data_IF_497509242084
#
_entry.id   IF_497509242084
#
_cell.length_a   1.000
_cell.length_b   1.000
_cell.length_c   1.000
_cell.angle_alpha   90.00
_cell.angle_beta   90.00
_cell.angle_gamma   90.00
#
_symmetry.space_group_name_H-M   'P 1'
#
loop_
_entity.id
_entity.type
_entity.pdbx_description
1 polymer ?
#
# COMPACT_ATOMS: atom_id res chain seq x y z
N UNK A 1 -3.34 42.12 -32.21
CA UNK A 1 -3.75 40.92 -31.49
C UNK A 1 -2.69 39.71 -31.19
N UNK A 2 -1.17 39.83 -31.53
CA UNK A 2 -0.14 38.42 -31.63
C UNK A 2 0.37 38.68 -30.19
N UNK A 3 0.40 39.64 -29.61
CA UNK A 3 0.77 39.63 -28.21
C UNK A 3 0.11 38.99 -27.05
N UNK A 4 -1.37 39.28 -27.10
CA UNK A 4 -2.29 38.65 -26.09
C UNK A 4 -2.07 37.21 -26.18
N UNK A 5 -2.18 36.85 -27.78
CA UNK A 5 -2.10 35.20 -27.73
C UNK A 5 -0.61 34.80 -26.90
N UNK A 6 0.32 35.46 -27.14
CA UNK A 6 1.51 34.98 -26.71
C UNK A 6 1.57 34.76 -24.97
N UNK A 7 0.71 35.58 -24.30
CA UNK A 7 0.76 35.94 -22.90
C UNK A 7 0.16 34.47 -22.26
N UNK A 8 -1.29 34.58 -23.09
CA UNK A 8 -2.41 33.29 -22.75
C UNK A 8 -1.72 31.73 -22.95
N UNK A 9 -0.88 31.63 -24.05
CA UNK A 9 -0.36 30.15 -24.10
C UNK A 9 1.12 30.38 -23.35
N UNK A 10 1.89 31.82 -22.94
CA UNK A 10 2.81 31.38 -21.86
C UNK A 10 2.20 30.84 -20.55
N UNK A 11 1.53 31.55 -20.07
CA UNK A 11 0.28 31.10 -18.70
C UNK A 11 -0.01 29.66 -18.82
N UNK A 12 -0.55 29.23 -19.53
CA UNK A 12 -1.31 27.72 -19.75
C UNK A 12 0.38 26.49 -19.90
N UNK A 13 1.53 26.85 -20.45
CA UNK A 13 2.65 26.25 -20.41
C UNK A 13 2.91 26.39 -18.85
N UNK A 14 3.33 27.89 -18.50
CA UNK A 14 3.96 27.17 -17.22
C UNK A 14 2.91 26.75 -16.19
N UNK A 15 1.25 27.04 -16.11
CA UNK A 15 0.88 26.22 -15.45
C UNK A 15 0.67 24.99 -15.38
N UNK A 16 0.48 23.76 -16.97
CA UNK A 16 1.20 22.77 -16.74
C UNK A 16 2.51 21.86 -16.38
N UNK A 17 3.62 23.36 -16.64
CA UNK A 17 4.99 23.30 -15.72
C UNK A 17 4.89 22.43 -14.73
N UNK A 18 4.52 23.97 -13.93
CA UNK A 18 3.81 23.56 -12.36
C UNK A 18 3.55 22.68 -12.15
N UNK A 19 1.81 21.93 -12.62
CA UNK A 19 1.15 20.84 -11.89
C UNK A 19 2.08 19.50 -12.23
N UNK A 20 2.97 19.57 -13.48
CA UNK A 20 3.24 18.19 -13.36
C UNK A 20 5.25 18.36 -12.23
N UNK A 21 5.60 19.64 -11.48
CA UNK A 21 6.34 19.42 -11.38
C UNK A 21 6.14 19.19 -9.78
N UNK A 22 4.91 20.09 -9.26
CA UNK A 22 3.98 19.71 -8.06
C UNK A 22 4.15 18.01 -8.00
N UNK A 23 3.51 17.15 -8.91
CA UNK A 23 3.07 16.06 -8.85
C UNK A 23 4.52 14.64 -8.71
N UNK A 24 5.48 15.50 -9.40
CA UNK A 24 6.81 14.85 -9.47
C UNK A 24 7.50 14.92 -8.00
N UNK A 25 6.95 16.42 -7.18
CA UNK A 25 7.57 16.43 -5.90
C UNK A 25 7.07 15.82 -5.09
N UNK A 26 5.45 15.30 -5.04
CA UNK A 26 5.25 14.94 -4.53
C UNK A 26 5.60 13.45 -4.39
N UNK A 27 5.63 12.46 -5.43
CA UNK A 27 6.14 11.45 -5.92
C UNK A 27 7.72 11.36 -4.91
N UNK A 28 7.87 11.93 -5.00
CA UNK A 28 9.63 12.06 -4.01
C UNK A 28 9.52 12.08 -2.82
N UNK A 29 8.72 13.02 -2.19
CA UNK A 29 8.41 13.17 -0.69
C UNK A 29 7.67 12.27 -0.17
N UNK A 30 7.18 11.40 -1.14
CA UNK A 30 6.30 10.67 0.05
C UNK A 30 6.62 9.19 -0.24
N UNK A 31 8.52 8.86 -1.65
CA UNK A 31 9.05 7.87 -1.36
C UNK A 31 10.13 8.29 -0.25
N UNK A 32 10.50 9.32 0.43
CA UNK A 32 11.44 9.84 1.75
C UNK A 32 10.66 9.83 2.35
N UNK A 33 9.64 9.88 2.72
CA UNK A 33 8.43 9.34 3.70
C UNK A 33 8.39 8.26 4.06
N UNK A 34 8.26 7.05 2.76
CA UNK A 34 8.51 5.57 2.79
C UNK A 34 10.00 5.15 3.62
N UNK A 35 10.91 5.77 3.44
CA UNK A 35 12.14 5.62 3.82
C UNK A 35 12.68 6.89 4.91
N UNK A 36 12.12 7.38 5.94
CA UNK A 36 12.16 8.04 6.84
C UNK A 36 12.83 6.75 8.03
N UNK A 37 13.36 7.33 8.79
CA UNK A 37 13.72 6.19 10.10
C UNK A 37 12.51 6.03 10.77
N UNK A 38 11.71 7.00 11.07
CA UNK A 38 10.40 6.19 11.88
C UNK A 38 10.03 5.04 10.86
N UNK A 39 9.19 5.25 9.90
CA UNK A 39 8.79 4.09 8.63
C UNK A 39 9.50 2.85 8.67
N UNK A 40 10.81 3.45 9.01
CA UNK A 40 11.64 1.89 8.42
C UNK A 40 11.78 1.03 9.99
N UNK A 41 11.88 1.76 11.12
CA UNK A 41 11.34 1.10 12.26
C UNK A 41 9.97 0.68 12.27
N UNK A 42 9.11 1.03 11.96
CA UNK A 42 7.42 0.56 12.40
C UNK A 42 7.76 -0.18 11.26
N UNK A 43 7.95 -0.38 10.04
CA UNK A 43 8.29 -1.31 9.05
C UNK A 43 8.80 -3.01 9.40
N UNK A 44 9.47 -2.65 10.14
CA UNK A 44 10.74 -3.39 10.84
C UNK A 44 9.98 -4.17 11.67
N UNK A 45 9.08 -3.63 12.95
CA UNK A 45 8.81 -4.01 13.97
C UNK A 45 7.34 -4.92 13.64
N UNK A 46 6.68 -3.93 12.45
CA UNK A 46 5.49 -4.87 11.94
C UNK A 46 5.36 -5.87 11.02
N UNK A 47 6.57 -5.92 10.92
CA UNK A 47 7.01 -6.85 9.86
C UNK A 47 7.23 -8.34 10.47
N UNK A 48 8.12 -8.19 11.37
CA UNK A 48 8.50 -8.70 12.90
C UNK A 48 6.92 -9.49 12.77
N UNK A 49 6.09 -8.83 13.47
CA UNK A 49 4.44 -9.07 14.06
C UNK A 49 3.47 -9.70 13.42
N UNK A 50 3.26 -9.15 12.14
CA UNK A 50 2.48 -9.75 10.86
C UNK A 50 3.46 -11.29 10.71
N UNK A 51 4.65 -11.64 10.48
CA UNK A 51 5.45 -12.94 10.15
C UNK A 51 5.03 -13.81 11.44
N UNK A 52 4.98 -13.42 12.66
CA UNK A 52 4.65 -14.56 13.50
C UNK A 52 2.85 -14.98 13.62
N UNK A 53 2.41 -14.16 13.20
CA UNK A 53 0.58 -14.04 12.99
C UNK A 53 -0.35 -14.30 12.00
N UNK A 54 0.29 -14.91 11.19
CA UNK A 54 0.03 -15.10 9.80
C UNK A 54 -1.49 -15.11 9.79
N UNK A 55 -2.26 -15.98 10.20
CA UNK A 55 -3.44 -16.54 10.01
C UNK A 55 -4.25 -15.82 10.88
N UNK A 56 -3.97 -14.67 11.36
CA UNK A 56 -5.35 -13.74 12.56
C UNK A 56 -5.77 -12.73 11.48
N UNK A 57 -6.94 -12.35 11.50
CA UNK A 57 -7.82 -11.45 11.26
C UNK A 57 -6.64 -10.06 12.06
N UNK A 58 -7.02 -8.42 11.25
CA UNK A 58 -6.41 -7.48 11.35
C UNK A 58 -6.90 -6.84 12.46
N UNK A 59 -8.53 -7.38 12.98
CA UNK A 59 -9.14 -7.15 14.39
C UNK A 59 -8.18 -7.65 15.80
N UNK A 60 -8.16 -9.23 15.28
CA UNK A 60 -7.41 -10.34 16.26
C UNK A 60 -6.05 -9.77 16.53
N UNK A 61 -5.66 -9.41 15.53
CA UNK A 61 -3.83 -8.89 15.34
C UNK A 61 -3.95 -7.62 16.11
N UNK A 62 -5.03 -6.65 16.55
CA UNK A 62 -4.92 -5.33 17.04
C UNK A 62 -4.61 -5.59 18.36
N UNK A 63 -5.79 -6.48 18.49
CA UNK A 63 -6.08 -7.00 20.29
C UNK A 63 -4.97 -7.42 20.90
N UNK A 64 -4.23 -8.77 20.30
CA UNK A 64 -3.50 -9.28 20.50
C UNK A 64 -1.53 -8.49 20.54
N UNK A 65 -2.01 -7.74 19.49
CA UNK A 65 -0.67 -6.78 19.33
C UNK A 65 -0.63 -5.77 20.64
N UNK A 66 -0.10 -5.50 21.91
CA UNK A 66 0.20 -4.00 22.38
C UNK A 66 -0.09 -2.73 21.72
N UNK A 67 -0.71 -1.83 22.23
CA UNK A 67 -0.61 -0.45 21.25
C UNK A 67 0.54 -0.17 20.78
N UNK A 68 1.79 -0.33 20.78
CA UNK A 68 2.88 0.13 19.81
C UNK A 68 2.80 -0.64 18.65
N UNK A 69 3.06 -1.80 18.53
CA UNK A 69 2.75 -2.58 17.42
C UNK A 69 1.77 -2.78 16.29
N UNK A 70 0.61 -2.38 17.22
CA UNK A 70 -0.90 -2.19 16.40
C UNK A 70 -0.63 -0.45 15.48
N UNK A 71 -0.22 0.54 16.41
CA UNK A 71 0.41 1.43 15.45
C UNK A 71 1.11 1.63 14.52
N UNK A 72 2.82 1.19 14.40
CA UNK A 72 2.72 0.95 13.56
C UNK A 72 2.73 -0.09 12.29
N UNK A 73 1.68 -1.03 12.21
CA UNK A 73 0.95 -1.51 11.42
C UNK A 73 -0.13 -0.73 10.83
N UNK A 74 -0.79 0.49 11.47
CA UNK A 74 -1.83 1.78 11.33
C UNK A 74 -1.14 2.41 10.52
N UNK A 75 0.53 3.12 10.56
CA UNK A 75 1.15 4.08 10.08
C UNK A 75 1.48 3.35 8.76
N UNK A 76 1.62 1.67 8.32
CA UNK A 76 2.05 1.56 7.25
C UNK A 76 0.82 1.23 6.90
N UNK A 77 -0.06 0.95 6.48
CA UNK A 77 -1.36 0.60 6.03
C UNK A 77 -1.73 2.42 5.53
N UNK A 78 -1.92 3.15 6.59
CA UNK A 78 -2.48 4.53 6.23
C UNK A 78 -1.21 5.00 5.24
N UNK A 79 0.01 4.83 5.48
CA UNK A 79 0.51 5.19 4.09
C UNK A 79 0.77 4.74 2.57
N UNK A 80 0.23 3.75 2.47
CA UNK A 80 0.03 3.59 1.17
C UNK A 80 -1.65 3.52 0.87
N UNK A 81 -2.62 3.34 1.64
CA UNK A 81 -3.62 4.30 1.78
C UNK A 81 -3.95 5.88 1.47
N UNK A 82 -2.82 6.80 1.77
CA UNK A 82 -2.44 7.59 1.22
C UNK A 82 -2.19 8.05 0.20
N UNK A 83 -0.96 6.57 -0.43
CA UNK A 83 -0.57 6.73 -1.62
C UNK A 83 -1.20 6.53 -2.84
N UNK A 84 -2.40 5.52 -2.49
CA UNK A 84 -3.42 5.45 -3.35
C UNK A 84 -4.71 6.68 -3.48
N UNK A 85 -4.77 7.36 -2.90
CA UNK A 85 -5.65 8.55 -2.27
C UNK A 85 -4.87 9.60 -3.39
N UNK A 86 -4.01 9.74 -3.22
CA UNK A 86 -3.00 10.76 -4.32
C UNK A 86 -2.85 10.39 -6.14
N UNK A 87 -2.95 8.68 -6.07
CA UNK A 87 -3.22 8.36 -7.18
C UNK A 87 -4.45 8.60 -7.96
N UNK A 88 -5.61 8.23 -7.33
CA UNK A 88 -6.83 8.07 -7.26
C UNK A 88 -7.07 10.03 -8.03
N UNK A 89 -7.06 10.88 -7.27
CA UNK A 89 -6.93 11.95 -7.75
C UNK A 89 -6.02 13.05 -8.34
N UNK A 90 -5.07 12.22 -8.77
CA UNK A 90 -3.57 12.58 -9.58
C UNK A 90 -2.77 13.75 -9.28
N UNK A 91 -2.66 13.77 -7.89
CA UNK A 91 -1.60 14.18 -6.97
C UNK A 91 -0.56 13.74 -7.14
N UNK A 92 -0.30 12.55 -7.49
CA UNK A 92 1.14 11.88 -7.82
C UNK A 92 1.18 11.80 -9.04
N UNK A 93 3.02 11.71 -9.53
CA UNK A 93 3.78 11.22 -10.77
C UNK A 93 3.43 9.78 -10.92
N UNK A 94 2.31 9.08 -11.42
CA UNK A 94 2.04 7.96 -11.18
C UNK A 94 2.81 7.32 -11.51
N UNK A 95 3.22 7.45 -12.75
CA UNK A 95 4.41 6.38 -14.00
C UNK A 95 5.81 6.19 -13.12
N UNK A 96 6.01 6.97 -12.05
CA UNK A 96 6.94 6.75 -11.07
C UNK A 96 6.91 5.84 -9.89
N UNK A 97 5.70 5.50 -9.85
CA UNK A 97 4.74 4.76 -8.65
C UNK A 97 5.42 3.48 -8.46
N UNK A 98 5.02 2.79 -9.24
CA UNK A 98 5.37 1.19 -9.67
C UNK A 98 6.77 0.66 -9.32
N UNK A 99 7.58 1.75 -9.98
CA UNK A 99 9.21 1.70 -9.29
C UNK A 99 9.85 2.03 -8.22
N UNK A 100 9.14 3.00 -7.42
CA UNK A 100 9.12 3.38 -6.28
C UNK A 100 8.74 2.80 -4.99
N UNK A 101 7.28 2.29 -5.15
CA UNK A 101 6.73 1.67 -4.13
C UNK A 101 6.31 -0.27 -4.19
N UNK A 102 6.27 -0.10 -5.24
CA UNK A 102 5.61 -1.74 -5.67
C UNK A 102 6.63 -2.84 -5.35
N UNK A 103 8.11 -2.83 -4.99
CA UNK A 103 8.39 -4.11 -4.12
C UNK A 103 7.81 -4.11 -2.82
N UNK A 104 8.01 -2.79 -2.07
CA UNK A 104 8.10 -2.81 -0.82
C UNK A 104 6.16 -3.15 -0.73
N UNK A 105 5.16 -2.34 -1.58
CA UNK A 105 4.01 -2.73 -1.15
C UNK A 105 3.66 -4.09 -1.75
N UNK A 106 4.17 -4.78 -2.38
CA UNK A 106 4.23 -6.06 -3.08
C UNK A 106 4.17 -6.97 -1.63
N UNK A 107 5.32 -6.99 -0.96
CA UNK A 107 5.60 -7.40 0.09
C UNK A 107 4.55 -7.26 1.33
N UNK A 108 4.03 -6.25 1.84
CA UNK A 108 2.77 -6.09 2.70
C UNK A 108 1.70 -6.44 2.12
N UNK A 109 1.18 -6.73 1.19
CA UNK A 109 0.02 -6.98 0.12
C UNK A 109 -0.18 -8.10 0.26
N UNK A 110 1.08 -8.97 0.09
CA UNK A 110 1.42 -10.87 0.25
C UNK A 110 1.40 -11.32 1.46
N UNK A 111 2.04 -10.40 2.23
CA UNK A 111 2.82 -11.14 3.64
C UNK A 111 1.54 -10.82 4.46
N UNK A 112 0.49 -10.06 4.51
CA UNK A 112 -0.33 -9.45 5.40
C UNK A 112 -1.39 -8.83 4.51
N UNK A 113 -1.92 -7.87 3.66
CA UNK A 113 -2.71 -6.91 3.60
C UNK A 113 -4.19 -8.64 3.11
N UNK A 114 -3.62 -9.02 2.36
CA UNK A 114 -4.67 -9.79 1.34
C UNK A 114 -5.26 -10.37 2.02
N UNK A 115 -5.12 -11.18 3.35
CA UNK A 115 -5.38 -12.24 4.20
C UNK A 115 -5.79 -11.33 5.36
N UNK A 116 -5.44 -10.41 5.82
CA UNK A 116 -5.52 -10.14 6.96
C UNK A 116 -6.74 -8.63 7.04
N UNK A 117 -6.40 -8.17 6.01
CA UNK A 117 -6.87 -6.89 5.90
C UNK A 117 -8.49 -6.62 4.77
N UNK A 118 -7.91 -6.75 3.74
CA UNK A 118 -9.14 -6.75 2.45
C UNK A 118 -9.86 -7.79 3.12
N UNK A 119 -10.03 -8.83 3.67
CA UNK A 119 -11.30 -9.19 4.05
C UNK A 119 -11.94 -8.47 5.23
N UNK A 120 -12.10 -7.75 5.65
CA UNK A 120 -12.72 -6.85 6.41
C UNK A 120 -13.37 -5.66 5.75
N UNK A 121 -13.18 -5.54 4.86
CA UNK A 121 -14.77 -4.55 3.88
C UNK A 121 -14.60 -2.65 4.57
N UNK A 122 -13.37 -2.59 4.76
CA UNK A 122 -13.34 -1.57 5.37
C UNK A 122 -13.02 -0.17 4.14
N UNK A 123 -12.88 0.63 4.80
CA UNK A 123 -12.46 1.94 3.33
C UNK A 123 -11.12 1.78 2.95
N UNK A 124 -10.11 1.46 3.91
CA UNK A 124 -8.64 1.26 3.78
C UNK A 124 -8.76 -0.36 3.00
N UNK A 125 -9.43 -0.82 3.54
CA UNK A 125 -9.13 -1.99 3.05
C UNK A 125 -9.12 -1.83 1.67
N UNK A 126 -10.22 -1.51 1.04
CA UNK A 126 -10.91 -1.37 -0.24
C UNK A 126 -9.92 -0.67 -1.29
N UNK A 127 -9.07 0.81 -0.66
CA UNK A 127 -8.10 1.28 -1.05
C UNK A 127 -7.27 0.80 -1.36
N UNK A 128 -6.74 -0.27 -0.08
CA UNK A 128 -5.23 -0.90 -0.24
C UNK A 128 -5.40 -1.75 -1.72
N UNK A 129 -7.12 -2.74 -1.96
CA UNK A 129 -7.19 -3.53 -3.35
C UNK A 129 -7.04 -2.62 -4.08
N UNK A 130 -7.48 -1.55 -4.57
CA UNK A 130 -7.80 -1.30 -5.57
C UNK A 130 -6.19 -0.55 -5.79
N UNK A 131 -5.19 -0.13 -5.11
CA UNK A 131 -4.12 0.17 -5.14
C UNK A 131 -3.50 -0.95 -5.77
N UNK A 132 -3.70 -2.48 -5.50
CA UNK A 132 -2.80 -3.32 -5.60
C UNK A 132 -3.50 -3.82 -7.15
N UNK A 133 -4.66 -3.63 -7.92
CA UNK A 133 -5.13 -3.90 -9.19
C UNK A 133 -4.36 -2.96 -10.04
N UNK A 134 -4.21 -1.71 -9.45
CA UNK A 134 -4.10 -0.48 -10.15
C UNK A 134 -2.59 -0.95 -10.78
N UNK A 135 -1.38 -1.32 -9.46
CA UNK A 135 -0.09 -1.56 -9.85
C UNK A 135 -0.27 -2.68 -10.36
N UNK A 136 -0.83 -3.76 -10.55
CA UNK A 136 -1.31 -5.16 -11.66
C UNK A 136 -1.11 -4.25 -12.96
N UNK A 137 -2.15 -3.24 -13.25
CA UNK A 137 -2.14 -3.04 -14.51
C UNK A 137 -1.22 -1.75 -15.23
N UNK A 138 -0.47 -1.35 -14.26
CA UNK A 138 0.65 -0.14 -14.71
C UNK A 138 2.09 -0.80 -14.94
N UNK A 139 2.17 -1.80 -13.88
CA UNK A 139 3.42 -2.53 -14.45
C UNK A 139 3.54 -3.47 -15.17
N UNK A 140 4.90 -3.31 -15.44
CA UNK A 140 5.17 -5.06 -17.01
C UNK A 140 5.28 -5.99 -16.30
N UNK A 141 4.87 -7.07 -17.02
CA UNK A 141 4.89 -8.50 -16.56
C UNK A 141 6.48 -8.81 -15.38
N UNK A 142 7.98 -7.95 -16.34
CA UNK A 142 8.89 -8.33 -16.12
C UNK A 142 8.93 -7.68 -14.33
N UNK A 143 8.59 -6.54 -13.99
CA UNK A 143 8.54 -5.67 -13.14
C UNK A 143 7.53 -6.52 -11.67
N UNK A 144 6.47 -7.02 -11.75
CA UNK A 144 5.74 -7.68 -11.29
C UNK A 144 6.70 -9.65 -11.02
N UNK A 145 7.26 -9.93 -11.92
CA UNK A 145 7.43 -11.00 -11.57
C UNK A 145 8.83 -10.95 -10.50
N UNK A 146 9.90 -9.54 -10.59
CA UNK A 146 11.09 -9.10 -10.16
C UNK A 146 10.35 -8.70 -8.90
N UNK A 147 9.22 -8.74 -8.37
CA UNK A 147 8.89 -8.37 -7.00
C UNK A 147 8.45 -9.74 -6.43
N UNK A 148 7.85 -10.60 -7.28
CA UNK A 148 7.30 -12.01 -6.81
C UNK A 148 8.64 -13.20 -6.51
N UNK A 149 9.22 -12.93 -7.33
CA UNK A 149 10.95 -13.52 -7.15
C UNK A 149 11.81 -13.23 -6.35
N UNK A 150 11.61 -11.75 -6.37
CA UNK A 150 12.60 -11.29 -5.34
C UNK A 150 12.38 -11.40 -3.45
N UNK A 151 10.82 -11.33 -3.89
CA UNK A 151 10.09 -11.20 -1.95
C UNK A 151 9.86 -13.05 -1.64
N UNK A 152 9.61 -14.02 -2.61
CA UNK A 152 9.45 -15.09 -2.25
C UNK A 152 9.98 -15.85 -1.36
N UNK A 153 11.28 -15.63 -0.76
CA UNK A 153 11.73 -16.67 0.36
C UNK A 153 11.24 -15.97 1.31
N UNK A 154 10.55 -14.50 1.67
CA UNK A 154 10.49 -13.60 2.75
C UNK A 154 8.96 -14.10 3.01
N UNK A 155 8.17 -14.29 2.13
CA UNK A 155 6.47 -14.27 2.33
C UNK A 155 6.37 -16.13 3.42
N UNK A 156 5.10 -15.79 4.01
CA UNK A 156 4.80 -16.64 4.56
C UNK A 156 4.46 -18.11 3.48
N UNK A 157 5.12 -19.37 4.11
CA UNK A 157 4.21 -20.48 3.27
C UNK A 157 2.88 -20.66 2.88
N UNK A 158 2.39 -20.59 1.67
CA UNK A 158 1.23 -20.12 1.75
C UNK A 158 0.24 -21.22 2.05
N UNK A 159 -0.53 -20.63 3.08
CA UNK A 159 -1.55 -21.65 3.95
C UNK A 159 -2.00 -22.89 2.44
N UNK A 160 -1.82 -23.89 2.85
CA UNK A 160 -2.60 -25.10 2.01
C UNK A 160 -4.09 -24.81 1.73
N UNK A 161 -4.64 -24.75 0.70
CA UNK A 161 -5.96 -24.67 0.37
C UNK A 161 -6.91 -25.08 1.25
N UNK A 162 -6.29 -26.48 1.35
CA UNK A 162 -6.83 -27.32 2.61
C UNK A 162 -7.17 -26.58 4.40
N UNK A 163 -6.23 -25.81 4.66
CA UNK A 163 -6.40 -24.77 5.75
C UNK A 163 -7.88 -24.15 6.45
N UNK A 164 -8.32 -24.77 7.21
CA UNK A 164 -10.15 -24.64 7.86
C UNK A 164 -9.78 -23.09 7.81
N UNK A 165 -10.90 -22.60 7.51
CA UNK A 165 -10.79 -20.86 7.43
C UNK A 165 -11.62 -20.83 8.82
N UNK A 166 -10.81 -19.81 9.88
CA UNK A 166 -11.03 -19.28 11.06
C UNK A 166 -12.37 -19.04 11.70
N UNK A 167 -13.44 -18.28 10.33
CA UNK A 167 -14.64 -17.99 10.15
C UNK A 167 -15.52 -18.73 10.55
N UNK A 168 -14.92 -20.10 10.15
CA UNK A 168 -16.03 -21.26 10.81
C UNK A 168 -15.98 -21.51 12.26
N UNK A 169 -14.91 -21.46 13.28
CA UNK A 169 -15.02 -21.27 14.35
C UNK A 169 -16.45 -20.30 15.77
N UNK A 170 -15.88 -18.98 14.43
CA UNK A 170 -16.88 -17.87 15.46
C UNK A 170 -18.49 -18.00 15.16
N UNK A 171 -19.48 -18.87 14.30
CA UNK A 171 -20.76 -18.90 14.32
C UNK A 171 -21.33 -19.99 15.70
N UNK A 172 -20.38 -20.24 16.60
CA UNK A 172 -20.86 -21.10 17.04
C UNK A 172 -20.16 -21.11 18.82
N UNK A 173 -20.17 -20.03 19.13
CA UNK A 173 -20.19 -19.59 20.54
C UNK A 173 -20.85 -18.20 21.05
N UNK A 174 -21.90 -18.46 20.27
CA UNK A 174 -22.97 -16.87 20.78
C UNK A 174 -24.54 -18.13 21.27
N UNK A 175 -24.37 -19.01 22.00
CA UNK A 175 -25.28 -19.58 23.07
C UNK A 175 -25.05 -20.32 23.89
N UNK A 176 -25.29 -19.47 25.36
CA UNK A 176 -25.29 -20.43 26.77
C UNK A 176 -25.60 -18.94 27.47
#
# INVERSE_FOLDING_TARGET
MTTLLGVLAGGVVSWLAGVRRDRLTMAFEMHRELHSTELLQARYKAGVAVRKNQTQSYLDLEQELGPEAAHDLRLILHFFERLWLAIEHRAIAERYVPRLFGDTFYWWYAASFRHQFVPLGSEVGRNIQQLWGWLERESSSEQLEKWRSGNEKWLPARPSADAPSTDAKRAGQGED
#
